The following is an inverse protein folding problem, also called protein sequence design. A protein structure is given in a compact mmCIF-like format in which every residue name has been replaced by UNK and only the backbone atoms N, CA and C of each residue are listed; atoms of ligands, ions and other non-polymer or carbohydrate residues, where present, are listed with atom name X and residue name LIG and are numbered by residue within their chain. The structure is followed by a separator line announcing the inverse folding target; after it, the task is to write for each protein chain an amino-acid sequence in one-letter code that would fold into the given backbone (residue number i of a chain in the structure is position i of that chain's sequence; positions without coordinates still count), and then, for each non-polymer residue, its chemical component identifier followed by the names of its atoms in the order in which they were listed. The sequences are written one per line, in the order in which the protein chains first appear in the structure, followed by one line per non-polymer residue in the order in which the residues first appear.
data_IF_613573977357
#
_entry.id   IF_613573977357
#
_cell.length_a   1.000
_cell.length_b   1.000
_cell.length_c   1.000
_cell.angle_alpha   90.00
_cell.angle_beta   90.00
_cell.angle_gamma   90.00
#
_symmetry.space_group_name_H-M   'P 1'
#
loop_
_entity.id
_entity.type
_entity.pdbx_description
1 polymer ?
#
# COMPACT_ATOMS: atom_id res chain seq x y z
N UNK A 1 10.96 -19.09 -15.57
CA UNK A 1 10.37 -18.02 -16.33
C UNK A 1 8.88 -17.49 -15.53
N UNK A 2 9.09 -17.11 -14.73
CA UNK A 2 8.22 -16.87 -14.01
C UNK A 2 7.20 -15.55 -14.24
N UNK A 3 5.77 -16.00 -14.82
CA UNK A 3 5.10 -14.61 -15.34
C UNK A 3 4.47 -14.23 -14.35
N UNK A 4 4.72 -14.33 -12.50
CA UNK A 4 3.61 -13.87 -11.61
C UNK A 4 5.01 -13.18 -10.20
N UNK A 5 3.95 -12.08 -10.03
CA UNK A 5 4.80 -11.04 -9.08
C UNK A 5 3.45 -10.89 -7.67
N UNK A 6 4.04 -10.97 -6.31
CA UNK A 6 3.70 -10.60 -5.22
C UNK A 6 3.77 -9.81 -4.74
N UNK A 7 3.53 -8.52 -4.44
CA UNK A 7 3.77 -6.88 -4.57
C UNK A 7 3.33 -6.82 -2.79
N UNK A 8 4.03 -6.90 -2.22
CA UNK A 8 4.03 -6.52 -0.61
C UNK A 8 3.63 -4.59 -0.20
N UNK A 9 2.77 -4.16 0.21
CA UNK A 9 2.77 -2.62 0.48
C UNK A 9 2.51 -2.42 2.01
N UNK A 10 2.53 -3.58 2.31
CA UNK A 10 2.59 -2.98 4.32
C UNK A 10 1.62 -1.78 4.75
N UNK A 11 0.92 -1.59 3.60
CA UNK A 11 -0.23 -0.53 3.94
C UNK A 11 -0.98 -0.61 5.02
N UNK A 12 -1.71 -1.74 5.16
CA UNK A 12 -2.84 -2.25 5.93
C UNK A 12 -1.94 -2.84 6.72
N UNK A 13 -2.81 -2.49 8.21
CA UNK A 13 -2.00 -2.79 9.39
C UNK A 13 -3.17 -3.70 10.73
N UNK A 14 -4.47 -3.74 9.85
CA UNK A 14 -5.66 -4.05 10.58
C UNK A 14 -5.87 -5.72 9.60
N UNK A 15 -6.67 -6.54 10.44
CA UNK A 15 -6.99 -8.23 9.16
C UNK A 15 -8.47 -7.84 9.03
N UNK A 16 -9.05 -6.49 9.46
CA UNK A 16 -10.26 -6.41 8.95
C UNK A 16 -10.47 -5.42 7.61
N UNK A 17 -9.68 -5.29 6.80
CA UNK A 17 -9.83 -4.18 5.93
C UNK A 17 -9.63 -4.73 4.77
N UNK A 18 -9.35 -6.05 4.61
CA UNK A 18 -8.60 -6.67 3.62
C UNK A 18 -9.63 -6.50 2.22
N UNK A 19 -10.37 -6.59 2.36
CA UNK A 19 -11.66 -6.35 0.89
C UNK A 19 -11.63 -5.31 0.28
N UNK A 20 -12.01 -4.33 1.60
CA UNK A 20 -11.66 -2.78 1.09
C UNK A 20 -10.24 -2.23 0.44
N UNK A 21 -9.06 -2.53 0.89
CA UNK A 21 -7.46 -2.40 0.57
C UNK A 21 -7.86 -3.26 -1.08
N UNK A 22 -7.83 -4.50 -1.14
CA UNK A 22 -8.17 -5.24 -2.93
C UNK A 22 -9.26 -4.37 -3.39
N UNK A 23 -10.38 -3.70 -2.83
CA UNK A 23 -10.72 -2.73 -3.99
C UNK A 23 -10.35 -1.94 -4.58
N UNK A 24 -9.62 -0.72 -3.10
CA UNK A 24 -9.52 -0.09 -3.83
C UNK A 24 -7.72 -0.16 -4.57
N UNK A 25 -7.31 -1.18 -3.92
CA UNK A 25 -6.14 -1.50 -4.51
C UNK A 25 -6.37 -1.75 -6.40
N UNK A 26 -7.82 -2.43 -6.99
CA UNK A 26 -8.07 -3.12 -8.33
C UNK A 26 -8.54 -1.56 -8.95
N UNK A 27 -9.61 -0.20 -8.24
CA UNK A 27 -9.35 0.91 -8.66
C UNK A 27 -8.38 1.62 -8.70
N UNK A 28 -6.78 1.52 -8.40
CA UNK A 28 -5.95 2.09 -8.32
C UNK A 28 -5.14 1.46 -9.30
N UNK A 29 -5.30 0.43 -9.52
CA UNK A 29 -4.39 -0.23 -10.51
C UNK A 29 -5.08 0.11 -11.94
N UNK A 30 -5.97 0.19 -12.33
CA UNK A 30 -6.63 0.23 -13.12
C UNK A 30 -6.73 2.33 -13.80
N UNK A 31 -6.51 2.69 -12.55
CA UNK A 31 -6.06 4.35 -12.77
C UNK A 31 -4.46 4.22 -13.02
N UNK A 32 -3.95 3.17 -13.30
CA UNK A 32 -2.34 3.27 -13.20
C UNK A 32 -2.19 2.27 -14.10
N UNK A 33 -2.98 2.11 -15.42
CA UNK A 33 -3.08 0.76 -15.74
C UNK A 33 -1.63 1.00 -16.91
N UNK A 34 -1.07 2.00 -17.10
CA UNK A 34 0.19 2.23 -17.92
C UNK A 34 1.32 1.75 -17.14
N UNK A 35 1.54 1.79 -15.84
CA UNK A 35 2.38 1.17 -15.03
C UNK A 35 2.76 -0.03 -14.74
N UNK A 36 1.14 -0.65 -14.72
CA UNK A 36 0.75 -1.79 -14.33
C UNK A 36 1.11 -2.83 -16.05
N UNK A 37 0.85 -2.10 -17.09
CA UNK A 37 1.73 -2.46 -18.19
C UNK A 37 3.23 -2.88 -18.37
N UNK A 38 3.64 -1.79 -17.78
CA UNK A 38 4.79 -1.56 -17.91
C UNK A 38 5.48 -3.14 -17.08
N UNK A 39 5.10 -3.26 -15.97
CA UNK A 39 5.35 -4.07 -14.80
C UNK A 39 5.04 -5.94 -15.55
N UNK A 40 3.43 -5.73 -16.35
CA UNK A 40 3.31 -6.84 -17.15
C UNK A 40 4.25 -7.13 -18.02
N UNK A 41 4.74 -6.14 -19.09
CA UNK A 41 6.00 -6.26 -19.99
C UNK A 41 6.94 -7.12 -19.19
N UNK A 42 7.36 -6.44 -18.07
CA UNK A 42 8.57 -6.75 -17.72
C UNK A 42 8.28 -8.51 -17.35
N UNK A 43 7.36 -8.46 -16.85
CA UNK A 43 6.80 -10.26 -16.81
C UNK A 43 6.81 -11.27 -17.23
N UNK A 44 6.06 -10.76 -18.59
CA UNK A 44 6.99 -11.66 -20.22
C UNK A 44 7.82 -11.93 -19.95
N UNK A 45 8.93 -11.18 -20.01
CA UNK A 45 10.26 -11.77 -19.89
C UNK A 45 10.93 -12.14 -18.73
N UNK A 46 10.39 -12.30 -17.52
CA UNK A 46 10.58 -13.02 -16.54
C UNK A 46 10.95 -12.05 -15.81
N UNK A 47 11.20 -10.95 -15.48
CA UNK A 47 11.83 -9.82 -14.59
C UNK A 47 10.63 -8.85 -14.47
N UNK A 48 10.93 -8.91 -13.01
CA UNK A 48 10.07 -7.83 -12.19
C UNK A 48 10.63 -6.12 -11.98
N UNK A 49 12.31 -6.40 -11.33
CA UNK A 49 12.67 -5.01 -12.03
C UNK A 49 14.01 -5.18 -12.31
N UNK A 50 14.84 -4.27 -12.93
CA UNK A 50 16.44 -4.44 -12.88
C UNK A 50 16.82 -5.34 -11.22
N UNK A 51 17.83 -6.31 -12.16
CA UNK A 51 18.18 -7.21 -11.02
C UNK A 51 18.73 -7.11 -9.91
N UNK A 52 19.58 -5.55 -9.68
CA UNK A 52 20.09 -4.73 -8.91
C UNK A 52 19.01 -4.41 -8.15
N UNK A 53 17.53 -4.43 -8.46
CA UNK A 53 16.68 -3.33 -7.84
C UNK A 53 16.16 -4.64 -7.32
N UNK A 54 15.77 -5.44 -7.90
CA UNK A 54 14.82 -7.18 -7.32
C UNK A 54 15.06 -7.14 -6.56
N UNK A 55 16.14 -7.49 -5.99
CA UNK A 55 17.17 -8.29 -4.75
C UNK A 55 17.41 -7.37 -3.84
N UNK A 56 17.45 -5.95 -4.16
CA UNK A 56 17.03 -4.95 -3.12
C UNK A 56 15.52 -4.84 -2.25
N UNK A 57 14.18 -5.21 -3.63
CA UNK A 57 13.15 -4.09 -2.95
C UNK A 57 12.59 -5.46 -2.70
N UNK A 58 13.00 -7.10 -2.93
CA UNK A 58 12.78 -8.54 -2.06
C UNK A 58 12.88 -8.01 -0.60
N UNK A 59 14.32 -8.34 -0.06
CA UNK A 59 14.88 -8.05 1.31
C UNK A 59 14.45 -7.02 2.02
N UNK A 60 13.15 -5.87 1.66
CA UNK A 60 12.42 -4.75 2.00
C UNK A 60 10.94 -5.76 2.31
N UNK A 61 10.20 -6.89 1.47
CA UNK A 61 9.10 -7.50 2.37
C UNK A 61 9.31 -8.29 3.55
N UNK A 62 8.41 -9.02 3.69
CA UNK A 62 8.29 -9.66 4.68
C UNK A 62 8.89 -10.93 4.53
N UNK A 63 8.57 -11.41 3.16
CA UNK A 63 9.15 -13.16 2.41
C UNK A 63 10.74 -12.89 1.99
N UNK A 64 11.23 -11.37 1.57
CA UNK A 64 12.28 -11.45 1.77
C UNK A 64 13.42 -11.76 3.09
N UNK A 65 12.79 -10.84 4.36
CA UNK A 65 13.55 -11.31 5.26
C UNK A 65 13.81 -12.18 5.92
N UNK A 66 12.58 -12.99 5.99
CA UNK A 66 12.38 -14.13 6.46
C UNK A 66 13.69 -15.46 5.23
N UNK A 67 13.27 -14.86 3.90
CA UNK A 67 14.20 -16.05 3.33
C UNK A 67 15.64 -15.80 3.54
N UNK A 68 16.21 -14.32 3.86
CA UNK A 68 17.86 -14.05 4.62
C UNK A 68 17.61 -14.72 5.55
N UNK A 69 17.09 -14.66 7.06
CA UNK A 69 16.92 -15.42 7.89
C UNK A 69 17.30 -16.38 8.18
N UNK A 70 16.20 -17.29 7.44
CA UNK A 70 16.43 -18.55 7.38
C UNK A 70 16.97 -19.27 6.41
N UNK A 71 17.25 -18.77 5.47
CA UNK A 71 17.54 -19.83 4.48
C UNK A 71 17.11 -20.56 3.43
N UNK A 72 15.62 -20.24 3.97
CA UNK A 72 14.52 -21.38 3.17
C UNK A 72 13.80 -20.77 2.61
N UNK A 73 13.65 -20.86 0.68
CA UNK A 73 12.71 -19.87 -0.03
C UNK A 73 11.20 -20.01 0.40
N UNK A 74 10.22 -19.04 0.80
CA UNK A 74 9.22 -19.19 1.51
C UNK A 74 8.04 -18.73 0.20
N UNK A 75 8.32 -18.64 -0.73
CA UNK A 75 7.25 -18.25 -2.22
C UNK A 75 7.86 -19.02 -3.03
N UNK A 76 7.21 -20.45 -3.59
CA UNK A 76 7.40 -21.55 -4.47
C UNK A 76 7.71 -20.97 -5.86
N UNK A 77 8.83 -21.54 -6.32
CA UNK A 77 9.40 -21.23 -7.55
C UNK A 77 10.06 -20.32 -8.29
N UNK A 78 9.93 -19.60 -9.38
CA UNK A 78 10.43 -18.29 -9.63
C UNK A 78 9.47 -17.06 -9.48
N UNK A 79 8.47 -17.12 -8.56
CA UNK A 79 8.09 -16.48 -8.49
C UNK A 79 8.77 -14.64 -7.92
N UNK A 80 8.37 -13.88 -8.32
CA UNK A 80 9.17 -12.54 -8.58
C UNK A 80 8.09 -11.88 -6.80
N UNK A 81 9.27 -11.48 -6.27
CA UNK A 81 8.30 -10.58 -5.05
C UNK A 81 9.43 -9.18 -4.68
N UNK A 82 8.65 -8.01 -4.77
CA UNK A 82 8.48 -6.99 -4.41
C UNK A 82 8.32 -6.01 -3.34
N UNK A 83 8.89 -4.98 -2.75
CA UNK A 83 8.05 -4.20 -1.71
C UNK A 83 6.98 -2.81 -2.88
N UNK A 84 6.26 -2.48 -2.24
CA UNK A 84 5.01 -1.89 -3.49
C UNK A 84 5.29 0.22 -3.36
N UNK A 85 6.43 0.03 -2.37
CA UNK A 85 6.76 1.74 -3.38
C UNK A 85 7.87 1.64 -3.50
N UNK A 86 8.29 0.56 -4.33
CA UNK A 86 9.37 0.26 -5.50
C UNK A 86 9.41 0.16 -7.32
N UNK A 87 7.67 -0.16 -6.38
CA UNK A 87 6.79 -0.72 -7.96
C UNK A 87 5.84 0.31 -8.33
N UNK A 88 4.81 0.36 -7.25
CA UNK A 88 3.61 0.86 -7.12
C UNK A 88 3.55 2.97 -7.01
N UNK A 89 2.61 3.27 -7.45
CA UNK A 89 2.26 4.63 -7.29
C UNK A 89 1.89 4.91 -6.25
N UNK A 90 2.09 6.04 -5.53
CA UNK A 90 1.50 6.64 -4.18
C UNK A 90 0.34 6.49 -3.46
N UNK A 91 -0.62 6.54 -4.39
CA UNK A 91 -1.84 6.01 -4.66
C UNK A 91 -2.54 5.02 -3.79
N UNK A 92 -1.27 3.91 -3.74
CA UNK A 92 -1.22 2.62 -3.23
C UNK A 92 -1.55 2.86 -1.49
N UNK A 93 -0.53 3.97 -1.26
CA UNK A 93 -0.47 4.21 0.29
C UNK A 93 -1.36 5.42 0.84
N UNK A 94 -2.53 6.27 -0.05
CA UNK A 94 -3.25 7.03 0.52
C UNK A 94 -4.06 5.94 2.01
N UNK A 95 -4.24 5.34 1.94
CA UNK A 95 -4.79 4.65 2.94
C UNK A 95 -4.23 4.27 4.12
N UNK A 96 -3.18 4.30 3.60
CA UNK A 96 -2.03 3.77 4.90
C UNK A 96 -2.17 4.00 6.62
N UNK A 97 -2.66 3.23 7.59
CA UNK A 97 -2.61 3.35 8.76
C UNK A 97 -1.71 3.95 9.72
N UNK A 98 -0.27 3.59 9.07
CA UNK A 98 0.77 4.00 9.91
C UNK A 98 1.44 5.38 9.85
N UNK A 99 1.68 6.28 10.40
CA UNK A 99 1.97 7.49 10.30
C UNK A 99 3.57 7.60 9.94
N UNK A 100 4.51 6.48 10.67
CA UNK A 100 5.73 6.41 10.85
C UNK A 100 5.84 5.94 9.54
N UNK A 101 5.36 5.03 8.50
CA UNK A 101 5.44 4.57 7.36
C UNK A 101 5.20 5.62 6.13
N UNK A 102 3.84 6.51 6.12
CA UNK A 102 3.68 7.90 5.67
C UNK A 102 5.30 8.55 5.86
N UNK A 103 5.88 8.75 6.81
CA UNK A 103 6.99 9.82 7.27
C UNK A 103 8.52 9.18 6.27
N UNK A 104 8.24 7.68 6.38
CA UNK A 104 9.63 7.03 5.75
C UNK A 104 9.36 6.97 4.17
N UNK A 105 8.33 6.98 3.94
CA UNK A 105 7.86 6.86 2.15
C UNK A 105 8.25 8.13 1.53
N UNK A 106 7.87 9.25 2.80
CA UNK A 106 8.31 10.53 1.96
C UNK A 106 9.21 11.18 2.03
N UNK A 107 10.48 10.33 2.76
CA UNK A 107 11.74 10.81 3.05
C UNK A 107 12.49 9.65 1.87
N UNK A 108 12.14 9.06 1.17
CA UNK A 108 12.75 8.09 0.03
C UNK A 108 13.42 9.03 -0.57
N UNK A 109 14.72 8.68 -1.23
CA UNK A 109 16.15 9.57 -2.17
C UNK A 109 14.63 9.36 -3.33
N UNK A 110 14.24 8.44 -4.39
CA UNK A 110 13.53 8.80 -5.62
C UNK A 110 12.48 9.74 -5.36
N UNK A 111 11.73 10.38 -4.09
CA UNK A 111 10.78 11.17 -3.84
C UNK A 111 9.46 10.79 -4.42
N UNK A 112 9.54 9.38 -5.01
CA UNK A 112 8.00 9.23 -5.73
C UNK A 112 6.83 9.05 -4.71
N UNK A 113 7.29 9.28 -3.77
CA UNK A 113 5.87 8.90 -2.96
C UNK A 113 5.67 10.59 -1.55
N UNK A 114 6.68 11.67 -2.32
CA UNK A 114 6.31 12.88 -1.55
C UNK A 114 5.49 14.32 -2.32
N UNK A 115 4.98 13.22 -3.67
CA UNK A 115 4.20 14.58 -4.41
C UNK A 115 2.48 14.36 -3.60
N UNK A 116 1.39 15.06 -4.29
CA UNK A 116 0.54 15.75 -4.18
C UNK A 116 -0.29 14.47 -4.25
N UNK A 117 -1.05 13.83 -3.23
CA UNK A 117 -2.26 12.85 -3.23
C UNK A 117 -3.45 12.82 -3.57
N UNK A 118 -4.16 13.91 -3.26
CA UNK A 118 -5.86 14.30 -3.74
C UNK A 118 -5.58 14.88 -5.31
N UNK A 119 -7.07 14.96 -5.51
CA UNK A 119 -7.26 15.37 -7.35
C UNK A 119 -6.87 16.81 -7.19
N UNK A 120 -5.96 17.20 -8.35
CA UNK A 120 -6.05 18.28 -8.91
C UNK A 120 -6.49 19.90 -8.57
N UNK A 121 -8.30 19.08 -9.04
CA UNK A 121 -9.11 19.87 -8.47
C UNK A 121 -9.17 20.54 -6.87
N UNK A 122 -8.88 20.09 -5.92
CA UNK A 122 -8.69 20.52 -5.07
C UNK A 122 -7.81 21.84 -4.59
N UNK A 123 -8.47 23.13 -3.96
CA UNK A 123 -7.40 24.09 -3.70
C UNK A 123 -6.35 23.89 -3.49
N UNK A 124 -6.21 23.14 -2.09
CA UNK A 124 -5.07 22.86 -1.10
C UNK A 124 -4.27 21.23 -1.79
N UNK A 125 -3.21 21.38 -1.79
CA UNK A 125 -2.33 19.93 -2.36
C UNK A 125 -2.69 19.29 -0.56
N UNK A 126 -2.55 18.48 -0.56
CA UNK A 126 -2.18 17.34 0.16
C UNK A 126 -1.37 16.42 -0.10
N UNK A 127 -0.60 16.18 0.73
CA UNK A 127 0.48 15.26 0.84
C UNK A 127 0.11 13.77 1.42
N UNK A 128 0.71 12.53 1.79
CA UNK A 128 0.90 11.37 2.29
C UNK A 128 0.67 11.52 3.75
N UNK A 129 1.38 12.77 4.33
CA UNK A 129 1.41 12.62 5.82
C UNK A 129 0.39 13.64 6.26
N UNK A 130 0.48 14.44 5.55
CA UNK A 130 -0.84 15.65 6.01
C UNK A 130 -2.23 15.33 5.62
N UNK A 131 -2.32 13.50 4.59
CA UNK A 131 -3.64 12.84 4.94
C UNK A 131 -3.71 12.06 5.88
N UNK A 132 -2.93 11.10 5.84
CA UNK A 132 -2.70 10.71 7.57
C UNK A 132 -2.91 11.18 8.76
N UNK A 133 -2.22 12.35 8.70
CA UNK A 133 -2.49 12.97 9.71
C UNK A 133 -4.34 13.85 9.74
N UNK A 134 -5.01 14.07 8.74
CA UNK A 134 -6.50 13.83 8.63
C UNK A 134 -7.26 13.55 8.91
N UNK A 135 -6.87 11.85 8.47
CA UNK A 135 -7.67 11.00 8.91
C UNK A 135 -7.49 10.01 10.64
N UNK A 136 -6.30 10.76 10.99
CA UNK A 136 -6.06 10.16 12.47
C UNK A 136 -7.04 10.14 13.21
N UNK A 137 -7.57 9.42 13.79
CA UNK A 137 -8.10 8.53 14.98
C UNK A 137 -7.46 7.91 16.38
N UNK A 138 -7.96 8.15 17.20
CA UNK A 138 -7.39 7.08 18.26
C UNK A 138 -8.01 5.46 18.75
N UNK A 139 -7.23 4.93 18.64
CA UNK A 139 -7.60 3.35 19.28
C UNK A 139 -7.31 3.64 20.88
N UNK A 140 -8.81 2.73 21.12
CA UNK A 140 -8.42 2.30 22.34
C UNK A 140 -7.95 0.94 22.38
N UNK A 141 -6.64 0.33 23.06
CA UNK A 141 -6.00 -0.97 22.88
C UNK A 141 -6.77 -1.44 24.04
N UNK A 142 -7.34 -2.25 24.53
CA UNK A 142 -7.65 -3.50 25.68
C UNK A 142 -6.80 -4.61 25.77
N UNK A 143 -5.49 -3.63 25.54
CA UNK A 143 -4.43 -5.19 25.83
C UNK A 143 -4.62 -5.22 27.59
N UNK A 144 -4.50 -4.16 28.34
CA UNK A 144 -4.79 -4.84 29.79
C UNK A 144 -6.03 -3.27 30.41
N UNK A 145 -6.93 -3.79 31.33
CA UNK A 145 -8.67 -3.36 31.46
C UNK A 145 -8.13 -1.99 32.38
N UNK A 146 -7.03 -2.11 33.30
CA UNK A 146 -6.65 -1.45 33.92
C UNK A 146 -5.45 -0.09 33.73
N UNK A 147 -4.65 -0.72 32.59
CA UNK A 147 -4.22 0.59 31.69
C UNK A 147 -4.16 0.31 30.34
N UNK A 148 -5.56 1.21 29.84
CA UNK A 148 -5.60 1.08 28.49
C UNK A 148 -4.82 2.38 27.43
N UNK A 149 -3.98 1.36 26.58
CA UNK A 149 -2.79 2.40 25.47
C UNK A 149 -4.14 3.01 24.45
N UNK A 150 -3.34 4.37 24.40
CA UNK A 150 -4.26 5.16 23.47
C UNK A 150 -3.48 5.29 22.33
N UNK A 151 -3.67 4.05 21.42
CA UNK A 151 -2.71 4.26 19.83
C UNK A 151 -3.34 5.25 19.07
N UNK A 152 -2.55 5.39 18.19
CA UNK A 152 -3.37 6.52 16.82
C UNK A 152 -2.93 5.90 16.21
N UNK A 153 -3.52 5.54 15.07
CA UNK A 153 -3.70 5.08 13.53
C UNK A 153 -4.39 6.24 12.12
N UNK A 154 -4.45 6.24 11.33
CA UNK A 154 -4.99 6.92 10.22
C UNK A 154 -6.45 5.51 9.67
N UNK A 155 -7.47 6.42 9.72
CA UNK A 155 -8.84 5.79 9.90
C UNK A 155 -9.73 5.86 8.28
N UNK A 156 -8.54 6.42 7.38
CA UNK A 156 -8.63 6.74 5.97
C UNK A 156 -9.44 5.77 5.21
N UNK A 157 -9.24 4.43 5.45
CA UNK A 157 -9.61 2.96 4.33
C UNK A 157 -11.51 3.20 4.98
N UNK A 158 -11.71 3.33 6.46
CA UNK A 158 -12.88 2.99 6.81
C UNK A 158 -13.73 4.52 6.09
N UNK A 159 -13.15 5.64 5.75
CA UNK A 159 -14.03 6.69 4.83
C UNK A 159 -13.81 6.10 3.59
N UNK A 160 -13.15 5.24 2.99
CA UNK A 160 -13.06 4.44 1.63
C UNK A 160 -14.11 3.82 1.37
N UNK A 161 -14.49 2.97 2.76
CA UNK A 161 -15.82 1.87 3.02
C UNK A 161 -16.58 2.87 2.90
N UNK A 162 -17.06 4.02 3.60
CA UNK A 162 -18.60 4.65 3.55
C UNK A 162 -18.74 5.67 1.92
N UNK A 163 -17.73 6.26 1.22
CA UNK A 163 -17.90 6.24 0.03
C UNK A 163 -18.05 5.18 -1.01
N UNK A 164 -17.64 3.91 -0.53
CA UNK A 164 -18.30 3.04 -1.91
C UNK A 164 -19.82 2.43 -1.21
N UNK A 165 -19.70 2.09 -0.14
CA UNK A 165 -21.65 2.33 0.48
C UNK A 165 -22.01 3.08 -0.19
N UNK A 166 -21.85 4.55 -0.18
CA UNK A 166 -23.06 6.01 -0.69
C UNK A 166 -23.21 5.52 -2.36
N UNK A 167 -21.74 5.57 -2.87
CA UNK A 167 -22.06 5.01 -3.86
C UNK A 167 -22.99 3.59 -4.94
N UNK A 168 -22.93 3.03 -4.02
CA UNK A 168 -23.84 1.85 -4.57
C UNK A 168 -25.14 2.47 -4.58
N UNK A 169 -25.50 2.85 -2.79
CA UNK A 169 -26.59 3.50 -2.43
C UNK A 169 -27.37 4.30 -3.24
N UNK A 170 -26.56 5.42 -3.72
CA UNK A 170 -27.23 6.22 -4.99
C UNK A 170 -27.38 5.53 -6.08
N UNK A 171 -26.53 4.71 -6.84
CA UNK A 171 -26.89 4.10 -8.36
C UNK A 171 -28.12 3.47 -8.30
N UNK A 172 -28.26 3.05 -6.97
CA UNK A 172 -29.97 2.20 -6.33
C UNK A 172 -30.92 2.73 -6.55
N UNK A 173 -30.57 3.92 -6.02
CA UNK A 173 -31.90 4.87 -5.79
C UNK A 173 -32.32 5.95 -6.84
N UNK A 174 -31.61 5.81 -8.00
CA UNK A 174 -31.35 6.62 -9.01
C UNK A 174 -31.97 6.20 -9.79
#
# INVERSE_FOLDING_TARGET
LSQVAIIETQAQKTPDDCVMYCLNYAIKAHKNADQFDDIHHGLQRGTLLTESMEGESRTRTTAGTFEEETRYPVVEGDTHVAFGADVLPVDFYKHGASLTQALRLMERPDGRMAGRVNSKGHERAENLVERNQAFRISRRELLDEDNPQISQFSASIDGFRLQEIERVLAAAQG
#
